data_IF_979310441352
#
_entry.id   IF_979310441352
#
_cell.length_a   1.000
_cell.length_b   1.000
_cell.length_c   1.000
_cell.angle_alpha   90.00
_cell.angle_beta   90.00
_cell.angle_gamma   90.00
#
_symmetry.space_group_name_H-M   'P 1'
#
loop_
_entity.id
_entity.type
_entity.pdbx_description
1 polymer ?
#
# COMPACT_ATOMS: atom_id res chain seq x y z
N UNK A 1 14.39 -35.98 -37.79
CA UNK A 1 13.35 -35.72 -38.47
C UNK A 1 12.93 -35.51 -40.28
N UNK A 2 13.44 -34.30 -40.16
CA UNK A 2 13.30 -33.59 -41.81
C UNK A 2 14.01 -33.60 -42.87
N UNK A 3 15.12 -34.27 -42.60
CA UNK A 3 15.84 -34.50 -43.66
C UNK A 3 15.75 -36.18 -44.01
N UNK A 4 15.76 -36.62 -42.68
CA UNK A 4 15.04 -38.55 -43.01
C UNK A 4 13.83 -38.52 -43.82
N UNK A 5 12.42 -37.37 -44.33
CA UNK A 5 11.95 -37.14 -44.93
C UNK A 5 11.89 -37.23 -46.18
N UNK A 6 13.58 -36.68 -46.21
CA UNK A 6 13.56 -35.95 -48.01
C UNK A 6 13.69 -35.02 -48.25
N UNK A 7 13.31 -33.78 -46.95
CA UNK A 7 13.40 -32.43 -47.04
C UNK A 7 15.06 -32.39 -47.69
N UNK A 8 15.57 -30.90 -47.71
CA UNK A 8 16.51 -30.11 -48.35
C UNK A 8 16.80 -28.66 -48.27
N UNK A 9 17.93 -28.75 -48.02
CA UNK A 9 17.69 -26.78 -48.49
C UNK A 9 17.61 -25.57 -47.53
N UNK A 10 17.78 -24.57 -47.62
CA UNK A 10 18.16 -23.40 -46.87
C UNK A 10 16.58 -23.43 -45.93
N UNK A 11 15.82 -23.13 -46.60
CA UNK A 11 14.34 -23.20 -45.83
C UNK A 11 13.55 -23.94 -44.93
N UNK A 12 14.27 -25.37 -45.24
CA UNK A 12 14.27 -26.45 -44.03
C UNK A 12 15.25 -26.39 -42.67
N UNK A 13 16.41 -25.66 -43.13
CA UNK A 13 17.57 -25.81 -41.93
C UNK A 13 16.91 -24.56 -40.61
N UNK A 14 16.53 -23.55 -41.34
CA UNK A 14 15.35 -22.29 -41.04
C UNK A 14 14.84 -22.96 -40.34
N UNK A 15 13.49 -23.93 -40.80
CA UNK A 15 12.87 -24.25 -39.91
C UNK A 15 12.90 -25.17 -38.94
N UNK A 16 13.92 -25.87 -38.77
CA UNK A 16 14.42 -26.55 -37.80
C UNK A 16 14.74 -25.63 -36.51
N UNK A 17 15.75 -24.68 -37.22
CA UNK A 17 15.96 -23.50 -36.06
C UNK A 17 14.89 -22.96 -34.95
N UNK A 18 14.12 -22.57 -35.98
CA UNK A 18 12.67 -22.03 -35.79
C UNK A 18 11.83 -22.46 -34.71
N UNK A 19 11.67 -23.91 -35.07
CA UNK A 19 10.94 -25.30 -33.92
C UNK A 19 11.39 -25.20 -33.16
N UNK A 20 12.89 -25.11 -32.64
CA UNK A 20 13.67 -25.54 -31.75
C UNK A 20 13.39 -24.45 -30.92
N UNK A 21 13.75 -22.64 -31.11
CA UNK A 21 13.31 -21.45 -30.40
C UNK A 21 11.96 -21.87 -30.18
N UNK A 22 11.27 -21.88 -30.90
CA UNK A 22 9.78 -22.01 -30.60
C UNK A 22 9.58 -22.91 -29.21
N UNK A 23 9.74 -24.35 -29.40
CA UNK A 23 9.69 -25.25 -28.29
C UNK A 23 10.37 -24.66 -26.89
N UNK A 24 12.05 -24.73 -26.54
CA UNK A 24 12.65 -24.07 -25.83
C UNK A 24 12.13 -22.79 -25.39
N UNK A 25 12.38 -21.49 -26.03
CA UNK A 25 11.78 -20.07 -25.95
C UNK A 25 10.54 -19.66 -24.56
N UNK A 26 9.41 -20.67 -24.05
CA UNK A 26 8.52 -20.72 -23.49
C UNK A 26 9.43 -21.05 -21.99
N UNK A 27 9.76 -22.06 -21.70
CA UNK A 27 10.23 -22.70 -21.08
C UNK A 27 11.51 -21.83 -20.36
N UNK A 28 12.32 -21.44 -21.26
CA UNK A 28 13.59 -20.57 -20.69
C UNK A 28 13.42 -18.83 -20.31
N UNK A 29 11.81 -18.58 -20.28
CA UNK A 29 11.49 -17.17 -19.90
C UNK A 29 10.97 -17.83 -18.51
N UNK A 30 10.33 -18.53 -18.19
CA UNK A 30 9.51 -19.07 -17.10
C UNK A 30 10.75 -19.41 -16.09
N UNK A 31 11.81 -19.90 -16.55
CA UNK A 31 13.28 -20.17 -15.70
C UNK A 31 13.73 -18.63 -15.66
N UNK A 32 14.17 -18.08 -16.46
CA UNK A 32 14.01 -16.43 -15.84
C UNK A 32 13.22 -15.55 -15.32
N UNK A 33 11.69 -15.84 -15.59
CA UNK A 33 10.92 -15.00 -14.90
C UNK A 33 11.38 -15.10 -12.50
N UNK A 34 11.57 -17.18 -12.93
CA UNK A 34 11.67 -17.44 -11.72
C UNK A 34 13.27 -16.74 -10.98
N UNK A 35 14.04 -16.30 -12.00
CA UNK A 35 15.32 -15.82 -11.09
C UNK A 35 16.03 -17.07 -11.75
N UNK A 36 15.84 -18.78 -12.06
CA UNK A 36 16.89 -19.55 -11.81
C UNK A 36 17.92 -19.46 -13.06
N UNK A 37 17.77 -18.54 -14.08
CA UNK A 37 18.51 -18.68 -14.65
C UNK A 37 18.79 -17.16 -15.74
N UNK A 38 20.21 -16.44 -15.95
CA UNK A 38 20.26 -15.11 -16.33
C UNK A 38 19.56 -15.01 -17.41
N UNK A 39 19.81 -13.39 -18.17
CA UNK A 39 19.36 -13.43 -19.57
C UNK A 39 20.87 -13.64 -20.15
N UNK A 40 21.67 -13.67 -19.69
CA UNK A 40 23.24 -14.60 -20.73
C UNK A 40 22.79 -15.63 -20.96
N UNK A 41 22.03 -16.47 -19.80
CA UNK A 41 21.94 -17.94 -19.81
C UNK A 41 20.88 -18.33 -21.06
N UNK A 42 19.65 -17.41 -21.14
CA UNK A 42 18.67 -17.33 -22.09
C UNK A 42 19.41 -17.21 -23.90
N UNK A 43 20.21 -15.81 -23.50
CA UNK A 43 21.06 -15.93 -24.91
C UNK A 43 22.10 -16.66 -25.29
N UNK A 44 22.66 -18.05 -24.50
CA UNK A 44 23.31 -18.80 -25.19
C UNK A 44 22.67 -20.10 -25.13
N UNK A 45 21.42 -20.00 -24.70
CA UNK A 45 20.28 -21.05 -25.33
C UNK A 45 20.37 -21.04 -26.55
N UNK A 46 19.52 -19.79 -26.76
CA UNK A 46 18.94 -19.38 -27.82
C UNK A 46 19.83 -19.10 -29.32
N UNK A 47 21.41 -18.54 -29.14
CA UNK A 47 21.83 -17.91 -30.25
C UNK A 47 22.81 -19.11 -30.63
N UNK A 48 23.41 -19.30 -29.30
CA UNK A 48 24.30 -20.70 -29.47
C UNK A 48 24.15 -21.95 -29.39
N UNK A 49 23.22 -21.99 -28.61
CA UNK A 49 22.63 -23.70 -28.94
C UNK A 49 21.57 -23.74 -29.83
N UNK A 50 20.56 -23.41 -30.26
CA UNK A 50 19.86 -22.93 -30.79
C UNK A 50 19.79 -22.82 -32.47
N UNK A 51 20.77 -21.92 -32.48
CA UNK A 51 21.38 -21.24 -33.65
C UNK A 51 20.55 -20.44 -34.09
N UNK A 52 20.04 -19.56 -33.01
CA UNK A 52 18.98 -18.34 -33.82
C UNK A 52 20.25 -16.95 -33.92
N UNK A 53 20.09 -16.35 -34.96
CA UNK A 53 20.56 -14.87 -35.15
C UNK A 53 20.74 -14.07 -34.28
N UNK A 54 21.68 -13.78 -33.85
CA UNK A 54 21.78 -12.83 -32.82
C UNK A 54 21.39 -11.52 -32.89
N UNK A 55 20.90 -10.76 -34.13
CA UNK A 55 19.78 -9.64 -34.16
C UNK A 55 18.09 -10.01 -34.01
N UNK A 56 18.13 -11.42 -34.14
CA UNK A 56 16.30 -11.67 -33.58
C UNK A 56 17.05 -11.92 -32.46
N UNK A 57 17.53 -11.96 -31.43
CA UNK A 57 17.69 -12.38 -29.86
C UNK A 57 17.50 -10.58 -29.36
N UNK A 58 18.35 -9.93 -29.93
CA UNK A 58 17.85 -8.18 -29.63
C UNK A 58 16.19 -7.65 -29.91
N UNK A 59 15.63 -8.32 -31.26
CA UNK A 59 14.23 -7.94 -31.31
C UNK A 59 13.51 -8.76 -30.23
N UNK A 60 13.58 -9.97 -29.93
CA UNK A 60 13.04 -10.43 -29.23
C UNK A 60 12.91 -10.54 -27.76
N UNK A 61 14.14 -9.51 -27.22
CA UNK A 61 14.28 -8.53 -25.80
C UNK A 61 13.81 -7.62 -25.57
N UNK A 62 13.68 -6.58 -27.00
CA UNK A 62 12.81 -5.23 -27.13
C UNK A 62 11.15 -6.04 -27.02
N UNK A 63 10.63 -6.78 -27.38
CA UNK A 63 8.87 -7.16 -28.00
C UNK A 63 8.80 -7.85 -26.48
N UNK A 64 9.43 -8.90 -25.97
CA UNK A 64 8.82 -9.81 -24.59
C UNK A 64 9.45 -9.38 -23.54
N UNK A 65 11.22 -9.16 -23.60
CA UNK A 65 11.74 -9.04 -22.23
C UNK A 65 11.29 -7.76 -21.33
N UNK A 66 11.09 -6.43 -22.59
CA UNK A 66 10.64 -5.14 -22.44
C UNK A 66 9.74 -4.89 -21.27
N UNK A 67 8.89 -5.84 -21.99
CA UNK A 67 6.98 -5.97 -21.70
C UNK A 67 6.95 -6.79 -20.32
N UNK A 68 7.76 -8.34 -19.77
CA UNK A 68 7.60 -8.49 -18.79
C UNK A 68 8.26 -7.91 -17.82
N UNK A 69 9.42 -7.12 -18.18
CA UNK A 69 10.10 -6.28 -17.55
C UNK A 69 9.17 -5.13 -16.75
N UNK A 70 7.78 -4.49 -17.22
CA UNK A 70 7.42 -3.63 -17.19
C UNK A 70 6.26 -3.95 -16.48
N UNK A 71 5.81 -5.22 -16.52
CA UNK A 71 4.63 -6.08 -15.75
C UNK A 71 5.25 -6.35 -14.17
N UNK A 72 6.36 -7.10 -14.31
CA UNK A 72 6.96 -7.46 -12.77
C UNK A 72 7.47 -5.99 -12.08
N UNK A 73 7.85 -4.91 -12.60
CA UNK A 73 7.68 -3.73 -11.65
C UNK A 73 7.01 -3.24 -11.41
N UNK A 74 5.36 -3.08 -11.97
CA UNK A 74 3.88 -3.18 -11.75
C UNK A 74 3.56 -3.98 -10.65
N UNK A 75 3.67 -5.15 -10.76
CA UNK A 75 3.09 -6.16 -9.95
C UNK A 75 3.89 -6.05 -8.38
N UNK A 76 5.32 -6.27 -8.77
CA UNK A 76 6.07 -6.16 -7.77
C UNK A 76 6.47 -4.87 -6.44
N UNK A 77 6.24 -3.47 -6.89
CA UNK A 77 5.96 -2.96 -5.98
C UNK A 77 4.84 -2.07 -5.90
N UNK A 78 3.63 -2.86 -6.18
CA UNK A 78 2.34 -2.35 -5.99
C UNK A 78 2.01 -2.53 -4.30
N UNK A 79 2.08 -2.08 -2.99
CA UNK A 79 1.46 -1.87 -1.94
C UNK A 79 0.47 -2.92 -2.10
N UNK A 80 0.38 -4.29 -0.98
CA UNK A 80 -0.45 -4.95 -0.71
C UNK A 80 -1.72 -3.96 0.07
N UNK A 81 -2.68 -4.20 0.14
CA UNK A 81 -3.65 -3.52 1.68
C UNK A 81 -3.03 -3.91 3.08
N UNK A 82 -2.47 -4.88 2.96
CA UNK A 82 -1.95 -5.57 4.65
C UNK A 82 -0.59 -5.10 4.71
N UNK A 83 0.23 -4.18 3.82
CA UNK A 83 1.48 -3.92 3.92
C UNK A 83 1.19 -2.46 4.15
N UNK A 84 0.30 -1.85 3.40
CA UNK A 84 -0.04 -0.61 3.76
C UNK A 84 -0.60 -0.13 5.30
N UNK A 85 -1.87 -1.11 5.44
CA UNK A 85 -2.24 -0.75 6.99
C UNK A 85 -0.83 -1.38 7.96
N UNK A 86 -0.08 -2.08 7.42
CA UNK A 86 1.36 -2.44 8.70
C UNK A 86 2.30 -1.02 8.70
N UNK A 87 2.26 -0.37 7.40
CA UNK A 87 3.21 0.84 7.46
C UNK A 87 2.39 1.98 8.53
N UNK A 88 1.06 1.68 8.35
CA UNK A 88 0.18 3.03 9.51
C UNK A 88 -0.08 2.53 10.76
N UNK A 89 -0.21 0.98 11.29
CA UNK A 89 0.65 0.55 12.46
C UNK A 89 2.25 1.17 13.02
N UNK A 90 2.92 0.87 12.03
CA UNK A 90 4.00 1.20 12.39
C UNK A 90 4.84 2.80 12.32
N UNK A 91 3.68 3.12 12.28
CA UNK A 91 3.85 5.19 12.60
C UNK A 91 4.42 5.50 11.28
N UNK A 92 4.97 4.78 10.14
CA UNK A 92 5.21 4.64 8.90
C UNK A 92 4.80 5.60 7.56
N UNK A 93 3.50 6.11 7.95
CA UNK A 93 2.60 6.23 7.18
C UNK A 93 1.39 7.20 7.97
N UNK A 94 1.56 8.45 7.66
CA UNK A 94 0.13 9.65 7.98
C UNK A 94 -0.97 8.78 7.70
N UNK A 95 -1.86 9.03 8.41
CA UNK A 95 -3.42 9.36 8.18
C UNK A 95 -3.41 9.49 6.42
N UNK A 96 -3.55 10.77 6.36
CA UNK A 96 -4.00 10.98 4.41
C UNK A 96 -2.83 9.96 3.88
N UNK A 97 -1.94 9.41 4.05
CA UNK A 97 -0.82 8.81 3.23
C UNK A 97 -1.14 7.13 2.92
N UNK A 98 -1.90 6.79 4.43
CA UNK A 98 -2.85 6.04 4.33
C UNK A 98 -4.07 5.58 3.58
N UNK A 99 -5.14 6.72 3.76
CA UNK A 99 -5.81 7.08 2.78
C UNK A 99 -5.67 6.59 1.16
N UNK A 100 -4.75 7.78 0.96
CA UNK A 100 -4.73 7.71 -0.40
C UNK A 100 -3.59 6.35 -1.01
N UNK A 101 -2.94 6.03 -0.44
CA UNK A 101 -2.83 4.80 -0.90
C UNK A 101 -3.47 3.82 -1.10
N UNK A 102 -4.44 3.68 0.05
CA UNK A 102 -5.80 3.02 -0.12
C UNK A 102 -6.36 3.01 -1.26
N UNK A 103 -6.75 4.37 -1.88
CA UNK A 103 -8.02 4.98 -2.52
C UNK A 103 -7.04 4.46 -3.86
N UNK A 104 -5.78 4.41 -3.97
CA UNK A 104 -5.12 4.23 -5.42
C UNK A 104 -5.16 2.25 -5.67
N UNK A 105 -5.94 1.48 -4.79
CA UNK A 105 -6.27 0.05 -4.84
C UNK A 105 -7.46 -0.15 -5.12
N UNK A 106 -8.32 0.95 -5.52
CA UNK A 106 -9.82 1.21 -5.87
C UNK A 106 -10.48 0.85 -4.74
N UNK A 107 -9.85 1.74 -3.34
CA UNK A 107 -11.12 1.86 -2.64
C UNK A 107 -11.91 3.18 -2.45
N UNK A 108 -13.15 3.76 -2.56
CA UNK A 108 -13.41 4.84 -2.15
C UNK A 108 -12.71 5.72 -0.98
N UNK A 109 -12.80 7.36 -1.03
CA UNK A 109 -12.22 7.37 0.28
C UNK A 109 -12.79 7.13 1.40
N UNK A 110 -14.45 6.52 1.56
CA UNK A 110 -14.97 6.47 2.58
C UNK A 110 -14.99 5.10 3.09
N UNK A 111 -14.60 4.07 2.23
CA UNK A 111 -14.06 3.06 2.29
C UNK A 111 -12.69 2.55 2.58
N UNK A 112 -11.50 3.66 2.88
CA UNK A 112 -10.65 3.53 2.83
C UNK A 112 -10.08 4.39 4.38
N UNK A 113 -11.14 5.46 4.72
CA UNK A 113 -11.24 5.91 6.08
C UNK A 113 -11.44 4.54 6.78
N UNK A 114 -12.50 3.82 6.92
CA UNK A 114 -13.23 3.04 7.52
C UNK A 114 -12.94 1.94 7.51
N UNK A 115 -12.06 1.58 6.56
CA UNK A 115 -10.61 0.54 6.43
C UNK A 115 -9.51 1.08 7.63
N UNK A 116 -9.12 2.12 7.67
CA UNK A 116 -8.08 2.99 9.04
C UNK A 116 -8.76 2.64 10.10
N UNK A 117 -9.51 2.97 10.09
CA UNK A 117 -10.48 3.47 11.36
C UNK A 117 -10.53 2.01 12.75
N UNK A 118 -11.10 0.95 11.58
CA UNK A 118 -10.84 -0.49 12.23
C UNK A 118 -9.39 -0.97 12.21
N UNK A 119 -8.49 -1.12 10.79
CA UNK A 119 -7.47 -1.48 11.48
C UNK A 119 -6.59 -1.16 12.05
N UNK A 120 -6.46 0.21 12.04
CA UNK A 120 -5.52 0.89 12.98
C UNK A 120 -6.19 1.53 14.22
N UNK A 121 -7.15 2.05 13.80
CA UNK A 121 -7.97 3.38 15.05
C UNK A 121 -8.30 1.99 16.10
N UNK A 122 -9.09 0.59 15.06
CA UNK A 122 -9.51 0.08 16.83
C UNK A 122 -8.93 -0.77 17.32
N UNK A 123 -7.17 -0.71 16.56
CA UNK A 123 -6.15 -1.55 17.69
C UNK A 123 -5.61 -0.60 18.92
N UNK A 124 -6.05 0.40 18.58
CA UNK A 124 -6.05 1.40 19.75
C UNK A 124 -7.34 1.45 20.63
N UNK A 125 -7.64 1.39 21.89
CA UNK A 125 -9.02 1.26 22.37
C UNK A 125 -9.51 2.66 22.15
N UNK A 126 -10.74 3.37 21.58
CA UNK A 126 -11.36 4.97 21.36
C UNK A 126 -10.63 5.84 23.01
N UNK A 127 -9.41 6.50 22.47
CA UNK A 127 -9.06 7.27 24.41
C UNK A 127 -9.87 8.37 24.40
N UNK A 128 -11.19 8.77 23.62
CA UNK A 128 -11.75 9.94 23.70
C UNK A 128 -13.48 9.24 23.17
N UNK A 129 -14.76 9.75 23.77
CA UNK A 129 -16.10 9.85 23.40
C UNK A 129 -16.01 9.93 21.46
N UNK A 130 -15.15 11.40 21.72
CA UNK A 130 -15.43 11.66 19.94
C UNK A 130 -15.10 10.21 19.22
N UNK A 131 -13.62 10.01 19.24
CA UNK A 131 -13.21 8.77 18.48
C UNK A 131 -14.24 7.85 18.58
N UNK A 132 -14.60 7.13 20.13
CA UNK A 132 -15.94 6.01 19.78
C UNK A 132 -16.84 6.33 18.84
N UNK A 133 -16.90 7.55 18.91
CA UNK A 133 -18.27 8.25 18.14
C UNK A 133 -17.88 8.18 16.74
N UNK A 134 -17.17 8.52 16.43
CA UNK A 134 -16.46 7.99 15.03
C UNK A 134 -16.64 6.84 14.60
N UNK A 135 -16.49 5.66 15.35
CA UNK A 135 -16.02 4.34 14.80
C UNK A 135 -18.12 3.98 14.92
N UNK A 136 -18.53 4.51 15.62
CA UNK A 136 -20.47 3.78 15.52
C UNK A 136 -20.69 4.95 14.04
N UNK A 137 -20.39 5.94 13.89
CA UNK A 137 -20.72 6.46 12.81
C UNK A 137 -20.11 5.79 11.58
N UNK A 138 -19.22 5.61 11.41
CA UNK A 138 -18.40 5.10 10.17
C UNK A 138 -19.04 3.19 10.25
N UNK A 139 -19.43 2.67 11.18
CA UNK A 139 -20.06 1.75 11.04
C UNK A 139 -21.73 1.94 10.55
N UNK A 140 -22.29 2.44 10.90
CA UNK A 140 -23.39 3.32 10.51
C UNK A 140 -23.79 3.65 9.31
N UNK A 141 -22.42 4.28 8.80
CA UNK A 141 -22.44 4.76 7.04
C UNK A 141 -22.55 3.37 6.62
N UNK A 142 -21.54 2.07 6.78
CA UNK A 142 -20.52 0.75 6.16
C UNK A 142 -22.62 0.13 5.88
N UNK A 143 -23.34 0.36 6.80
CA UNK A 143 -24.40 -0.58 6.97
C UNK A 143 -25.64 0.44 6.08
N UNK A 144 -25.36 1.70 5.68
CA UNK A 144 -26.17 2.27 4.64
C UNK A 144 -27.61 3.10 5.21
N UNK A 145 -27.13 3.64 6.78
CA UNK A 145 -27.83 4.17 7.68
C UNK A 145 -27.79 5.62 7.47
N UNK A 146 -27.93 6.22 8.56
CA UNK A 146 -28.05 7.95 8.58
C UNK A 146 -27.07 7.92 9.35
N UNK A 147 -26.36 9.22 9.34
CA UNK A 147 -24.80 9.22 9.79
C UNK A 147 -24.25 10.44 9.89
N UNK A 148 -23.27 10.99 11.11
CA UNK A 148 -23.17 12.30 11.17
C UNK A 148 -21.59 12.06 10.73
N UNK A 149 -20.83 13.04 10.17
CA UNK A 149 -19.40 13.35 9.53
C UNK A 149 -18.64 14.12 10.78
N UNK A 150 -18.12 13.56 11.44
CA UNK A 150 -17.31 14.17 12.53
C UNK A 150 -16.00 14.18 11.97
N UNK A 151 -15.67 15.86 12.04
CA UNK A 151 -13.98 16.40 11.69
C UNK A 151 -13.08 15.50 12.48
N UNK A 152 -11.54 15.34 11.48
CA UNK A 152 -10.59 14.88 12.28
C UNK A 152 -10.20 16.13 13.41
N UNK A 153 -10.22 17.39 13.04
CA UNK A 153 -9.87 18.46 13.74
C UNK A 153 -10.77 18.22 15.24
N UNK A 154 -12.12 17.75 15.19
CA UNK A 154 -12.78 18.19 16.16
C UNK A 154 -12.19 16.57 17.30
N UNK A 155 -11.41 15.79 17.08
CA UNK A 155 -11.26 14.54 17.55
C UNK A 155 -10.25 15.09 18.22
N UNK A 156 -8.95 15.05 17.42
CA UNK A 156 -7.62 15.58 17.58
C UNK A 156 -8.23 16.77 19.01
N UNK A 157 -8.67 18.01 18.88
CA UNK A 157 -9.00 18.64 19.91
C UNK A 157 -9.24 17.91 20.98
N UNK A 158 -10.50 17.30 20.93
CA UNK A 158 -10.68 16.10 22.23
C UNK A 158 -9.60 15.71 22.60
N UNK A 159 -8.65 14.98 22.40
CA UNK A 159 -7.64 14.24 22.28
C UNK A 159 -6.36 15.22 23.70
N UNK A 160 -6.35 16.35 22.82
CA UNK A 160 -5.24 17.12 23.71
C UNK A 160 -6.00 17.11 24.94
N UNK A 161 -7.13 17.97 24.45
CA UNK A 161 -8.03 18.47 26.34
C UNK A 161 -8.08 16.63 27.34
N UNK A 162 -7.94 15.92 26.73
CA UNK A 162 -7.98 14.60 27.45
C UNK A 162 -6.41 14.60 28.04
N UNK A 163 -5.56 14.24 27.43
CA UNK A 163 -4.56 14.25 27.64
C UNK A 163 -3.40 15.30 29.05
N UNK A 164 -4.32 16.35 29.02
CA UNK A 164 -3.85 17.96 29.30
C UNK A 164 -4.70 17.95 31.02
N UNK A 165 -5.76 17.36 30.63
CA UNK A 165 -6.72 16.88 32.28
C UNK A 165 -5.96 15.37 32.84
N UNK A 166 -5.42 14.61 31.96
CA UNK A 166 -5.01 13.66 32.48
C UNK A 166 -3.46 13.82 33.19
N UNK A 167 -2.71 14.48 32.81
CA UNK A 167 -1.70 15.39 33.30
C UNK A 167 -2.11 15.87 34.42
N UNK A 168 -2.81 16.70 34.13
CA UNK A 168 -3.21 17.62 35.26
C UNK A 168 -3.42 16.73 36.85
N UNK A 169 -4.89 15.77 36.82
CA UNK A 169 -4.74 15.01 38.01
C UNK A 169 -3.77 14.35 37.77
N UNK A 170 -2.74 13.75 37.19
CA UNK A 170 -1.06 13.11 37.54
C UNK A 170 -0.30 14.24 38.59
N UNK A 171 -0.52 15.54 37.99
CA UNK A 171 0.46 16.78 38.62
C UNK A 171 -0.61 17.17 40.22
N UNK A 172 -1.47 17.06 40.12
CA UNK A 172 -2.58 16.90 41.48
C UNK A 172 -1.99 15.52 42.36
N UNK A 173 -2.14 14.53 41.81
CA UNK A 173 -1.88 13.47 42.21
C UNK A 173 -0.66 13.54 43.47
N UNK A 174 1.03 13.80 42.42
CA UNK A 174 2.30 14.16 42.88
C UNK A 174 2.16 15.11 43.70
N UNK A 175 1.65 16.09 43.75
CA UNK A 175 1.24 17.08 44.59
C UNK A 175 2.70 18.00 43.93
N UNK A 176 2.88 18.44 42.56
CA UNK A 176 3.73 19.53 42.31
C UNK A 176 3.60 20.45 42.53
N UNK A 177 4.98 21.33 42.12
CA UNK A 177 4.81 22.93 42.41
C UNK A 177 3.44 23.60 42.06
N UNK A 178 2.67 24.34 42.15
CA UNK A 178 1.62 25.16 42.66
C UNK A 178 1.91 25.78 40.64
N UNK A 179 3.06 26.09 40.50
CA UNK A 179 3.12 26.89 39.63
C UNK A 179 3.08 26.01 38.28
N UNK A 180 3.64 24.82 38.25
CA UNK A 180 3.42 23.34 37.56
C UNK A 180 1.65 23.13 36.58
N UNK A 181 0.99 23.71 38.11
CA UNK A 181 -0.26 22.87 38.30
C UNK A 181 -0.93 23.96 37.88
N UNK A 182 -0.66 25.00 37.90
CA UNK A 182 -1.52 26.99 37.04
C UNK A 182 -1.40 26.96 35.93
N UNK A 183 0.05 26.15 35.20
CA UNK A 183 0.34 26.22 34.03
C UNK A 183 -0.39 25.85 33.00
N UNK A 184 -0.57 24.35 33.62
CA UNK A 184 -1.08 23.14 32.94
C UNK A 184 -3.13 23.54 33.17
N UNK A 185 -3.38 24.15 34.38
CA UNK A 185 -4.52 25.06 34.36
C UNK A 185 -4.89 25.67 32.84
N UNK A 186 -4.09 26.64 32.79
CA UNK A 186 -3.90 27.32 31.52
C UNK A 186 -4.20 26.61 30.62
N UNK A 187 -3.00 25.77 30.03
CA UNK A 187 -3.50 25.05 28.87
C UNK A 187 -4.92 24.10 28.56
N UNK A 188 -4.97 23.76 29.74
CA UNK A 188 -6.71 23.11 29.72
C UNK A 188 -7.49 23.91 29.25
N UNK A 189 -7.71 25.21 29.68
CA UNK A 189 -8.22 26.39 29.04
C UNK A 189 -8.80 26.99 27.91
N UNK A 190 -7.38 26.57 27.22
CA UNK A 190 -7.03 27.36 26.18
C UNK A 190 -7.74 25.89 24.86
N UNK A 191 -7.28 24.82 25.14
CA UNK A 191 -7.45 23.95 24.71
C UNK A 191 -8.82 23.20 24.60
N UNK A 192 -9.70 23.62 25.94
CA UNK A 192 -11.69 23.63 25.97
C UNK A 192 -12.31 24.73 25.17
N UNK A 193 -11.33 25.50 24.99
CA UNK A 193 -12.01 26.75 24.44
C UNK A 193 -12.18 26.45 22.62
N UNK A 194 -10.84 26.13 22.41
CA UNK A 194 -10.66 25.54 21.01
C UNK A 194 -11.66 24.05 20.66
N UNK A 195 -11.58 23.28 21.49
CA UNK A 195 -12.33 22.16 21.11
C UNK A 195 -14.14 22.41 21.13
N UNK A 196 -14.86 23.84 21.85
CA UNK A 196 -15.80 24.17 22.08
C UNK A 196 -16.52 25.36 20.91
N UNK A 197 -15.31 25.59 20.47
CA UNK A 197 -15.09 26.46 19.27
C UNK A 197 -15.37 25.53 17.84
N UNK A 198 -14.70 24.48 17.85
CA UNK A 198 -14.54 24.05 16.77
C UNK A 198 -15.90 22.93 16.75
N UNK A 199 -16.10 22.31 18.00
CA UNK A 199 -17.52 21.26 18.13
C UNK A 199 -18.75 22.49 17.63
N UNK A 200 -19.15 23.56 18.10
CA UNK A 200 -19.89 24.77 17.83
C UNK A 200 -20.26 24.52 16.16
N UNK A 201 -19.13 25.05 15.66
CA UNK A 201 -18.90 25.44 14.28
C UNK A 201 -19.56 23.61 13.22
N UNK A 202 -19.65 22.60 14.05
CA UNK A 202 -19.68 21.42 12.84
C UNK A 202 -20.88 21.09 13.32
N UNK A 203 -21.82 21.66 14.48
CA UNK A 203 -23.52 21.31 15.23
C UNK A 203 -23.19 19.94 15.21
N UNK A 204 -22.08 19.76 16.35
CA UNK A 204 -21.87 18.56 16.82
C UNK A 204 -22.63 18.25 18.43
#
# INVERSE_FOLDING_TARGET
LYHARGYYGKDLDDYVIWTKVYNDFPDLMARYKNGWITLEDVKHQLVDVDRMPEDRFYELLETKIKAFTEERVAETTALTRSLIIKGAKEDKLTYEQTIELLMRKNYDRWEAEYIYDIEVGAASSPETPLEFRKLVESYRKSQGLDYKEIPPEVIEAERVLTDLETRHKALEAAKAPQEDIDRIQADIAVARAMFESLKTAVEL
#
